data_IF_475718098143
#
_entry.id   IF_475718098143
#
_cell.length_a   1.000
_cell.length_b   1.000
_cell.length_c   1.000
_cell.angle_alpha   90.00
_cell.angle_beta   90.00
_cell.angle_gamma   90.00
#
_symmetry.space_group_name_H-M   'P 1'
#
loop_
_entity.id
_entity.type
_entity.pdbx_description
1 polymer ?
#
# COMPACT_ATOMS: atom_id res chain seq x y z
N UNK A 1 -1.78 -3.44 34.53
CA UNK A 1 -1.24 -3.72 32.83
C UNK A 1 0.00 -2.84 32.40
N UNK A 2 1.11 -3.39 32.27
CA UNK A 2 2.47 -3.08 31.93
C UNK A 2 2.34 -2.28 30.64
N UNK A 3 2.92 -1.72 29.84
CA UNK A 3 2.87 -1.16 28.47
C UNK A 3 3.41 -1.94 27.65
N UNK A 4 4.25 -3.04 27.78
CA UNK A 4 4.68 -4.44 27.06
C UNK A 4 3.38 -5.08 26.97
N UNK A 5 2.26 -5.34 28.11
CA UNK A 5 0.97 -6.39 27.67
C UNK A 5 0.26 -5.97 26.84
N UNK A 6 -0.10 -4.33 26.73
CA UNK A 6 -0.57 -3.43 26.11
C UNK A 6 -0.49 -3.89 24.67
N UNK A 7 1.10 -3.51 24.39
CA UNK A 7 1.80 -3.56 23.02
C UNK A 7 1.46 -5.09 22.44
N UNK A 8 2.03 -6.20 23.22
CA UNK A 8 1.52 -7.08 22.82
C UNK A 8 0.18 -8.02 22.67
N UNK A 9 -1.16 -6.74 23.41
CA UNK A 9 -2.43 -7.18 22.42
C UNK A 9 -2.80 -6.47 21.45
N UNK A 10 -2.21 -5.59 21.27
CA UNK A 10 -2.45 -4.45 20.25
C UNK A 10 -1.52 -5.75 18.88
N UNK A 11 -0.90 -6.10 19.09
CA UNK A 11 0.15 -7.14 17.68
C UNK A 11 -0.63 -8.00 17.03
N UNK A 12 -1.36 -8.78 18.28
CA UNK A 12 -2.24 -10.15 17.88
C UNK A 12 -3.77 -9.90 17.49
N UNK A 13 -3.78 -8.61 17.43
CA UNK A 13 -5.48 -8.71 16.78
C UNK A 13 -5.99 -8.71 15.66
N UNK A 14 -5.02 -8.88 14.65
CA UNK A 14 -5.07 -8.98 13.44
C UNK A 14 -5.04 -10.72 13.18
N UNK A 15 -4.46 -11.50 14.11
CA UNK A 15 -4.05 -12.81 14.19
C UNK A 15 -4.89 -13.64 13.88
N UNK A 16 -6.28 -13.17 13.74
CA UNK A 16 -7.51 -14.03 13.70
C UNK A 16 -7.79 -13.58 12.27
N UNK A 17 -8.00 -12.51 11.81
CA UNK A 17 -8.02 -11.64 10.81
C UNK A 17 -8.00 -12.00 9.33
N UNK A 18 -8.91 -12.01 8.15
CA UNK A 18 -8.22 -12.44 7.12
C UNK A 18 -8.11 -10.48 6.48
N UNK A 19 -7.28 -10.90 5.65
CA UNK A 19 -6.39 -9.33 4.59
C UNK A 19 -6.55 -9.94 2.91
N UNK A 20 -7.00 -8.77 2.32
CA UNK A 20 -6.42 -8.94 1.17
C UNK A 20 -5.67 -7.95 0.64
N UNK A 21 -4.63 -8.68 -0.37
CA UNK A 21 -3.81 -7.08 -1.26
C UNK A 21 -3.99 -7.66 -2.45
N UNK A 22 -3.98 -6.31 -3.23
CA UNK A 22 -4.50 -6.56 -4.98
C UNK A 22 -3.11 -5.57 -5.18
N UNK A 23 -2.96 -5.89 -6.49
CA UNK A 23 -1.53 -5.16 -6.87
C UNK A 23 -0.16 -5.94 -6.44
N UNK A 24 -0.26 -6.71 -5.51
CA UNK A 24 0.72 -7.71 -5.37
C UNK A 24 1.84 -7.77 -5.97
N UNK A 25 1.78 -7.88 -7.23
CA UNK A 25 3.13 -7.92 -7.86
C UNK A 25 3.77 -6.98 -8.68
N UNK A 26 3.54 -5.63 -7.96
CA UNK A 26 3.92 -4.37 -8.12
C UNK A 26 5.37 -4.12 -7.15
N UNK A 27 5.88 -3.42 -7.19
CA UNK A 27 6.95 -2.84 -6.36
C UNK A 27 6.79 -2.91 -5.19
N UNK A 28 5.82 -1.75 -4.82
CA UNK A 28 4.95 -1.75 -3.07
C UNK A 28 4.44 -3.08 -2.90
N UNK A 29 3.56 -3.65 -3.60
CA UNK A 29 2.51 -4.87 -3.06
C UNK A 29 3.97 -6.15 -3.04
N UNK A 30 4.83 -6.49 -3.98
CA UNK A 30 5.77 -7.58 -3.40
C UNK A 30 6.39 -7.43 -1.58
N UNK A 31 6.47 -6.06 -1.93
CA UNK A 31 7.16 -6.03 -0.48
C UNK A 31 6.34 -5.77 1.34
N UNK A 32 5.59 -5.18 0.58
CA UNK A 32 4.12 -5.34 2.06
C UNK A 32 3.63 -6.86 1.63
N UNK A 33 3.31 -7.85 0.62
CA UNK A 33 3.02 -9.17 0.97
C UNK A 33 4.57 -10.07 1.68
N UNK A 34 5.49 -9.73 1.83
CA UNK A 34 6.63 -10.43 2.19
C UNK A 34 6.56 -9.99 3.67
N UNK A 35 6.69 -8.71 4.29
CA UNK A 35 6.75 -7.98 5.04
C UNK A 35 5.08 -9.07 5.71
N UNK A 36 4.13 -8.67 5.09
CA UNK A 36 2.73 -9.50 6.20
C UNK A 36 2.81 -10.94 6.30
N UNK A 37 3.55 -11.80 5.62
CA UNK A 37 3.67 -12.77 4.80
C UNK A 37 4.72 -13.47 6.35
N UNK A 38 5.72 -12.53 6.43
CA UNK A 38 7.47 -13.15 7.45
C UNK A 38 6.69 -12.62 9.00
N UNK A 39 5.91 -11.89 9.36
CA UNK A 39 5.60 -11.30 10.37
C UNK A 39 4.50 -12.31 10.64
N UNK A 40 3.49 -12.83 10.15
CA UNK A 40 2.68 -13.42 10.23
C UNK A 40 1.17 -12.59 11.14
N UNK A 41 0.91 -11.21 10.27
CA UNK A 41 0.19 -10.62 10.68
C UNK A 41 -1.29 -10.88 11.07
N UNK A 42 -1.54 -11.75 9.99
CA UNK A 42 -3.03 -11.99 9.68
C UNK A 42 -2.95 -13.72 9.49
N UNK A 43 -4.27 -14.19 9.89
CA UNK A 43 -4.70 -15.55 9.84
C UNK A 43 -4.32 -15.94 8.44
N UNK A 44 -5.32 -14.96 7.65
CA UNK A 44 -5.13 -15.24 6.29
C UNK A 44 -4.58 -14.14 5.08
N UNK A 45 -4.19 -14.17 4.29
CA UNK A 45 -3.43 -13.24 3.25
C UNK A 45 -4.32 -13.51 2.00
N UNK A 46 -5.11 -13.15 0.93
CA UNK A 46 -5.72 -13.32 -0.16
C UNK A 46 -5.41 -12.26 -0.94
N UNK A 47 -4.19 -12.89 -2.06
CA UNK A 47 -3.60 -12.20 -2.67
C UNK A 47 -4.50 -12.11 -4.00
N UNK A 48 -5.19 -10.89 -4.33
CA UNK A 48 -5.89 -10.69 -5.60
C UNK A 48 -5.50 -9.94 -6.97
N UNK A 49 -5.26 -10.66 -8.04
CA UNK A 49 -4.65 -10.18 -9.01
C UNK A 49 -4.65 -10.55 -10.29
N UNK A 50 -4.40 -10.00 -11.63
CA UNK A 50 -5.11 -10.79 -12.88
C UNK A 50 -4.26 -11.99 -13.35
N UNK A 51 -3.38 -12.64 -12.75
CA UNK A 51 -2.91 -14.32 -12.62
C UNK A 51 -2.18 -14.21 -11.58
N UNK A 52 -1.89 -15.64 -11.51
CA UNK A 52 -1.46 -15.73 -10.08
C UNK A 52 0.28 -15.91 -10.54
N UNK A 53 1.54 -16.02 -10.00
CA UNK A 53 2.26 -16.07 -10.06
C UNK A 53 3.50 -16.91 -8.80
N UNK A 54 4.59 -17.38 -9.05
CA UNK A 54 5.32 -17.70 -8.07
C UNK A 54 6.21 -16.35 -7.08
N UNK A 55 5.45 -16.99 -5.71
CA UNK A 55 6.05 -15.82 -5.08
C UNK A 55 6.84 -15.79 -3.96
N UNK A 56 7.91 -16.79 -4.60
CA UNK A 56 9.54 -17.46 -4.22
C UNK A 56 9.51 -17.72 -2.85
N UNK A 57 10.72 -18.01 -2.42
CA UNK A 57 10.86 -19.37 -0.88
C UNK A 57 10.53 -18.44 0.28
N UNK A 58 10.89 -17.11 0.04
CA UNK A 58 10.89 -15.66 1.17
C UNK A 58 9.44 -15.38 1.76
N UNK A 59 8.50 -15.43 0.67
CA UNK A 59 7.18 -15.21 0.60
C UNK A 59 5.77 -16.48 1.29
N UNK A 60 6.13 -17.97 0.62
CA UNK A 60 5.65 -18.79 0.60
C UNK A 60 5.73 -18.81 2.21
N UNK A 61 4.42 -18.47 2.77
CA UNK A 61 3.82 -19.05 3.66
C UNK A 61 2.22 -20.06 3.93
N UNK A 62 1.91 -20.44 4.51
CA UNK A 62 0.95 -21.64 4.65
C UNK A 62 -0.59 -21.01 4.53
N UNK A 63 -0.24 -19.28 4.86
CA UNK A 63 -1.75 -18.27 4.80
C UNK A 63 -1.69 -17.67 3.98
N UNK A 64 -0.76 -17.74 2.44
CA UNK A 64 -1.27 -16.56 1.60
C UNK A 64 -2.19 -17.67 0.55
N UNK A 65 -3.46 -16.62 0.14
CA UNK A 65 -3.76 -17.70 -1.28
C UNK A 65 -4.15 -16.66 -1.95
N UNK A 66 -3.56 -16.93 -3.41
CA UNK A 66 -3.28 -16.03 -4.69
C UNK A 66 -4.86 -17.01 -5.35
N UNK A 67 -5.92 -15.68 -5.47
CA UNK A 67 -7.14 -15.11 -6.65
C UNK A 67 -7.05 -14.36 -7.97
N UNK A 68 -6.94 -15.17 -8.54
CA UNK A 68 -7.28 -14.92 -9.95
C UNK A 68 -8.54 -14.30 -10.38
N UNK A 69 -8.46 -12.94 -10.56
CA UNK A 69 -9.83 -12.21 -11.35
C UNK A 69 -9.30 -11.48 -12.44
N UNK A 70 -10.81 -11.49 -13.39
CA UNK A 70 -10.75 -10.45 -14.32
C UNK A 70 -11.03 -9.25 -13.73
N UNK A 71 -10.55 -7.67 -13.53
CA UNK A 71 -10.75 -6.50 -13.19
C UNK A 71 -11.78 -6.04 -13.98
N UNK A 72 -12.24 -5.61 -14.92
CA UNK A 72 -12.88 -5.65 -16.15
C UNK A 72 -14.41 -6.55 -15.50
N UNK A 73 -14.52 -6.99 -14.82
CA UNK A 73 -16.05 -7.87 -14.87
C UNK A 73 -15.77 -8.09 -12.90
N UNK A 74 -15.14 -7.41 -11.89
CA UNK A 74 -14.43 -7.27 -10.70
C UNK A 74 -16.24 -7.80 -10.15
N UNK A 75 -17.23 -7.68 -11.02
CA UNK A 75 -18.18 -7.58 -9.78
C UNK A 75 -18.56 -9.11 -10.11
N UNK A 76 -18.24 -9.91 -10.39
CA UNK A 76 -18.68 -11.56 -10.67
C UNK A 76 -17.19 -12.17 -9.49
N UNK A 77 -16.42 -11.11 -9.05
CA UNK A 77 -15.62 -11.80 -8.54
C UNK A 77 -15.69 -11.06 -6.69
N UNK A 78 -16.56 -10.86 -6.42
CA UNK A 78 -17.00 -10.67 -5.01
C UNK A 78 -16.18 -11.52 -3.98
N UNK A 79 -16.96 -12.73 -3.95
CA UNK A 79 -16.53 -13.88 -2.88
C UNK A 79 -15.33 -13.92 -2.86
N UNK A 80 -13.63 -13.21 -3.71
CA UNK A 80 -12.88 -13.01 -3.14
C UNK A 80 -12.14 -12.32 -2.41
N UNK A 81 -12.93 -10.85 -2.22
CA UNK A 81 -13.11 -10.11 -0.88
C UNK A 81 -14.09 -10.03 0.20
N UNK A 82 -14.43 -11.33 0.18
CA UNK A 82 -15.35 -11.40 1.52
C UNK A 82 -14.53 -11.97 2.82
N UNK A 83 -15.08 -11.57 3.75
CA UNK A 83 -14.41 -11.91 4.86
C UNK A 83 -13.16 -11.50 5.10
N UNK A 84 -12.58 -10.34 4.42
CA UNK A 84 -11.77 -10.02 4.94
C UNK A 84 -12.28 -8.48 5.68
N UNK A 85 -11.71 -8.29 6.45
CA UNK A 85 -11.26 -6.81 7.16
C UNK A 85 -10.75 -5.52 6.96
N UNK A 86 -9.33 -6.45 6.48
CA UNK A 86 -8.50 -4.73 5.84
C UNK A 86 -8.20 -5.20 4.15
N UNK A 87 -7.98 -4.15 3.82
CA UNK A 87 -7.73 -4.38 2.22
C UNK A 87 -6.73 -3.26 1.93
N UNK A 88 -5.41 -3.79 1.01
CA UNK A 88 -4.56 -3.11 0.44
C UNK A 88 -4.54 -2.90 -0.81
N UNK A 89 -4.75 -1.91 -1.28
CA UNK A 89 -4.33 -1.76 -2.92
C UNK A 89 -2.85 -1.20 -2.94
N UNK A 90 -2.36 -1.86 -3.72
CA UNK A 90 -0.87 -1.32 -4.40
C UNK A 90 -1.42 -1.04 -5.85
N UNK A 91 -2.42 -1.21 -6.66
CA UNK A 91 -2.36 -1.32 -8.07
C UNK A 91 -1.85 0.39 -8.43
N UNK A 92 -1.10 -0.18 -9.99
CA UNK A 92 -0.69 1.69 -10.94
C UNK A 92 -0.27 0.99 -12.06
N UNK A 93 -0.01 1.63 -13.06
CA UNK A 93 0.78 1.42 -13.68
C UNK A 93 1.44 2.31 -14.44
N UNK A 94 2.25 2.62 -15.67
CA UNK A 94 3.13 3.38 -16.17
C UNK A 94 2.23 3.96 -17.58
N UNK A 95 2.27 5.44 -18.12
CA UNK A 95 1.51 6.03 -19.25
C UNK A 95 2.32 4.91 -20.36
N UNK A 96 3.68 4.66 -20.00
CA UNK A 96 4.53 4.73 -20.90
C UNK A 96 4.20 3.08 -21.36
N UNK A 97 4.07 2.28 -20.25
CA UNK A 97 3.56 0.54 -20.18
C UNK A 97 2.04 0.56 -20.88
N UNK A 98 1.48 1.68 -20.40
CA UNK A 98 -0.17 1.42 -20.73
C UNK A 98 -1.01 2.57 -22.02
N UNK A 99 -0.45 3.77 -21.75
CA UNK A 99 -0.83 4.89 -22.72
C UNK A 99 -1.65 5.87 -21.58
N UNK A 100 -2.49 6.58 -22.04
CA UNK A 100 -3.32 7.34 -21.44
C UNK A 100 -4.59 6.82 -20.62
N UNK A 101 -5.18 6.31 -21.49
CA UNK A 101 -6.48 5.57 -21.64
C UNK A 101 -6.52 4.32 -20.26
N UNK A 102 -5.40 3.66 -20.54
CA UNK A 102 -4.96 2.28 -19.89
C UNK A 102 -4.14 2.63 -18.50
N UNK A 103 -3.54 3.79 -18.14
CA UNK A 103 -3.09 4.53 -17.41
C UNK A 103 -4.30 5.01 -16.46
N UNK A 104 -5.91 5.41 -16.75
CA UNK A 104 -6.26 6.05 -16.31
C UNK A 104 -7.54 4.67 -15.15
N UNK A 105 -7.69 3.63 -16.97
CA UNK A 105 -8.46 2.04 -16.70
C UNK A 105 -7.69 1.53 -15.13
N UNK A 106 -6.42 1.77 -15.01
CA UNK A 106 -5.87 1.21 -13.95
C UNK A 106 -5.30 1.87 -12.70
N UNK A 107 -5.55 2.86 -12.80
CA UNK A 107 -5.09 3.83 -11.75
C UNK A 107 -6.63 4.57 -10.76
N UNK A 108 -7.03 4.62 -11.72
CA UNK A 108 -8.63 4.93 -11.35
C UNK A 108 -9.58 4.14 -11.36
N UNK A 109 -10.26 3.88 -12.38
CA UNK A 109 -11.59 2.85 -12.30
C UNK A 109 -11.71 1.25 -12.26
N UNK A 110 -9.98 0.57 -12.06
CA UNK A 110 -10.13 -0.19 -11.21
C UNK A 110 -10.00 -0.41 -10.01
N UNK A 111 -8.83 0.56 -9.59
CA UNK A 111 -8.82 1.26 -8.04
C UNK A 111 -10.30 1.72 -7.56
N UNK A 112 -10.75 2.09 -7.91
CA UNK A 112 -12.32 2.67 -7.49
C UNK A 112 -13.16 1.47 -7.48
N UNK A 113 -13.25 0.02 -8.27
CA UNK A 113 -13.92 -0.96 -8.24
C UNK A 113 -13.71 -1.62 -7.68
N UNK A 114 -12.44 -2.02 -7.26
CA UNK A 114 -11.85 -2.68 -6.11
C UNK A 114 -12.35 -1.97 -4.67
N UNK A 115 -11.85 -0.86 -4.62
CA UNK A 115 -12.55 -0.01 -3.39
C UNK A 115 -14.11 -0.37 -3.21
N UNK A 116 -15.04 -0.05 -4.21
CA UNK A 116 -16.54 -0.46 -4.06
C UNK A 116 -16.61 -1.91 -3.18
N UNK A 117 -16.21 -2.75 -4.27
CA UNK A 117 -16.16 -4.09 -3.83
C UNK A 117 -15.77 -4.55 -2.73
N UNK A 118 -14.42 -4.24 -1.81
CA UNK A 118 -14.23 -4.77 -0.69
C UNK A 118 -15.25 -3.86 0.15
N UNK A 119 -15.69 -2.27 0.34
CA UNK A 119 -16.47 -1.70 0.98
C UNK A 119 -17.81 -2.91 1.17
N UNK A 120 -18.61 -2.92 0.11
CA UNK A 120 -19.86 -4.22 0.21
C UNK A 120 -19.54 -5.37 0.51
N UNK A 121 -18.15 -5.94 0.27
CA UNK A 121 -17.81 -7.18 1.45
C UNK A 121 -17.42 -7.02 2.68
N UNK A 122 -17.43 -5.97 3.30
CA UNK A 122 -17.61 -6.05 5.10
C UNK A 122 -15.91 -5.44 5.08
N UNK A 123 -15.50 -5.12 4.41
CA UNK A 123 -13.96 -4.66 4.45
C UNK A 123 -13.90 -3.13 5.04
N UNK A 124 -13.28 -3.23 6.39
CA UNK A 124 -13.38 -1.97 7.65
C UNK A 124 -11.94 -1.23 7.71
N UNK A 125 -11.39 -1.52 6.80
CA UNK A 125 -9.72 -0.75 6.98
C UNK A 125 -9.20 -0.77 5.50
N UNK A 126 -9.58 0.37 4.96
CA UNK A 126 -8.53 0.01 3.53
C UNK A 126 -7.92 1.07 3.38
N UNK A 127 -6.46 0.56 2.81
CA UNK A 127 -4.95 1.34 2.78
C UNK A 127 -5.15 1.23 0.97
N UNK A 128 -4.95 2.28 0.50
CA UNK A 128 -4.50 2.97 -0.93
C UNK A 128 -3.23 3.68 -1.20
N UNK A 129 -2.78 2.85 -1.70
CA UNK A 129 -0.87 4.02 -2.22
C UNK A 129 -1.60 4.63 -3.67
N UNK A 130 -1.34 6.01 -3.90
CA UNK A 130 -1.27 6.88 -4.40
C UNK A 130 0.08 7.46 -5.31
N UNK A 131 0.13 9.11 -5.16
CA UNK A 131 1.43 9.73 -5.17
C UNK A 131 1.29 10.62 -4.72
N UNK A 132 2.49 11.35 -4.01
CA UNK A 132 3.24 12.65 -3.68
C UNK A 132 2.48 13.41 -4.84
N UNK A 133 1.63 14.73 -4.42
CA UNK A 133 1.35 15.44 -5.36
C UNK A 133 -0.36 15.41 -6.17
N UNK A 134 -0.45 14.33 -5.25
CA UNK A 134 -2.02 13.84 -6.14
C UNK A 134 -3.05 15.52 -5.93
N UNK A 135 -4.09 15.68 -6.92
CA UNK A 135 -4.85 16.84 -6.70
C UNK A 135 -5.34 16.53 -7.92
N UNK A 136 -6.61 16.35 -7.83
CA UNK A 136 -7.95 16.13 -8.95
C UNK A 136 -7.86 17.53 -9.47
N UNK A 137 -7.69 18.87 -9.28
CA UNK A 137 -7.72 19.75 -10.17
C UNK A 137 -6.26 20.33 -10.88
N UNK A 138 -5.52 18.80 -10.49
CA UNK A 138 -3.81 19.53 -11.23
C UNK A 138 -4.02 19.57 -12.84
N UNK A 139 -3.33 20.10 -13.41
CA UNK A 139 -3.18 20.01 -15.08
C UNK A 139 -2.34 18.79 -15.66
N UNK A 140 -1.57 17.86 -14.50
CA UNK A 140 -0.63 17.10 -14.91
C UNK A 140 -1.45 16.30 -14.91
N UNK A 141 -1.60 15.34 -15.72
CA UNK A 141 -2.80 14.00 -15.83
C UNK A 141 -2.61 12.75 -14.73
N UNK A 142 -1.24 12.79 -14.85
CA UNK A 142 -0.74 11.76 -14.16
C UNK A 142 -1.33 12.21 -12.58
N UNK A 143 -1.61 13.47 -11.68
CA UNK A 143 -1.48 13.88 -10.58
C UNK A 143 -2.93 14.11 -10.48
N UNK A 144 -3.78 14.42 -11.65
CA UNK A 144 -4.91 14.31 -11.64
C UNK A 144 -5.91 13.19 -11.27
N UNK A 145 -5.55 12.24 -12.11
CA UNK A 145 -6.04 11.04 -11.69
C UNK A 145 -5.95 10.16 -10.66
N UNK A 146 -4.40 10.66 -9.86
CA UNK A 146 -4.29 10.14 -8.70
C UNK A 146 -5.52 10.90 -7.63
N UNK A 147 -5.70 12.01 -7.86
CA UNK A 147 -6.28 12.84 -6.96
C UNK A 147 -8.04 12.68 -6.70
N UNK A 148 -8.14 12.42 -8.51
CA UNK A 148 -9.72 11.57 -8.52
C UNK A 148 -9.81 10.97 -8.27
N UNK A 149 -9.16 9.66 -8.06
CA UNK A 149 -9.16 8.66 -7.54
C UNK A 149 -9.54 8.36 -5.93
N UNK A 150 -8.42 9.27 -5.68
CA UNK A 150 -8.38 9.51 -3.46
C UNK A 150 -9.99 9.84 -3.41
N UNK A 151 -10.75 11.39 -4.09
CA UNK A 151 -11.73 12.22 -3.16
C UNK A 151 -13.27 10.78 -3.84
N UNK A 152 -12.82 10.43 -5.03
CA UNK A 152 -13.98 9.01 -4.99
C UNK A 152 -13.56 7.80 -4.22
N UNK A 153 -12.88 7.40 -3.62
CA UNK A 153 -12.28 6.59 -2.56
C UNK A 153 -12.93 7.36 -1.25
N UNK A 154 -12.51 8.41 -1.13
CA UNK A 154 -12.96 9.45 0.15
C UNK A 154 -14.71 9.13 0.19
N UNK A 155 -15.21 8.77 -0.89
CA UNK A 155 -17.31 9.31 -0.83
C UNK A 155 -17.36 7.81 -0.70
N UNK A 156 -16.87 6.33 -0.28
CA UNK A 156 -17.30 5.17 0.17
C UNK A 156 -16.82 5.34 1.68
N UNK A 157 -16.94 6.50 2.24
CA UNK A 157 -16.98 6.47 4.08
C UNK A 157 -16.65 5.02 4.35
N UNK A 158 -15.29 4.61 4.10
CA UNK A 158 -15.08 3.46 5.09
C UNK A 158 -14.50 4.01 6.46
N UNK A 159 -14.33 3.02 7.50
CA UNK A 159 -14.65 3.36 8.64
C UNK A 159 -13.15 3.56 8.71
N UNK A 160 -11.95 3.08 8.48
CA UNK A 160 -10.98 3.74 8.52
C UNK A 160 -10.39 3.31 6.97
N UNK A 161 -10.14 4.89 6.42
CA UNK A 161 -9.08 5.06 4.96
C UNK A 161 -8.12 5.86 5.30
N UNK A 162 -6.82 5.18 4.74
CA UNK A 162 -5.47 5.47 4.68
C UNK A 162 -5.14 5.49 3.39
N UNK A 163 -4.44 6.93 2.63
CA UNK A 163 -4.03 6.91 1.98
C UNK A 163 -2.69 7.51 1.79
N UNK A 164 -1.55 6.88 1.13
CA UNK A 164 -0.37 7.15 0.99
C UNK A 164 -0.32 7.63 -0.35
N UNK A 165 0.74 9.06 -0.11
CA UNK A 165 1.35 9.41 -0.63
C UNK A 165 2.67 9.53 -1.15
N UNK A 166 3.22 8.81 -1.17
CA UNK A 166 4.83 8.45 -1.02
C UNK A 166 5.34 9.76 -2.27
N UNK A 167 6.89 9.85 -2.35
CA UNK A 167 7.22 10.43 -3.42
C UNK A 167 7.96 9.81 -4.54
N UNK A 168 8.98 9.86 -5.68
CA UNK A 168 9.65 8.77 -6.02
C UNK A 168 10.19 7.63 -5.22
N UNK A 169 9.17 6.73 -5.93
CA UNK A 169 9.71 5.03 -5.40
C UNK A 169 10.76 4.13 -5.68
N UNK A 170 11.56 3.94 -4.72
CA UNK A 170 12.57 3.42 -4.97
C UNK A 170 12.95 2.24 -4.91
N UNK A 171 13.45 1.02 -5.72
CA UNK A 171 13.25 -0.15 -5.26
C UNK A 171 14.75 -0.41 -5.25
N UNK A 172 14.62 -1.56 -4.55
CA UNK A 172 16.36 -1.92 -3.56
C UNK A 172 17.29 -1.73 -5.20
N UNK A 173 17.16 -2.34 -6.12
CA UNK A 173 18.15 -1.74 -7.21
C UNK A 173 18.40 -0.57 -7.22
N UNK A 174 17.48 0.42 -7.16
CA UNK A 174 17.73 1.53 -7.23
C UNK A 174 18.85 2.83 -6.26
N UNK A 175 18.25 1.78 -4.86
CA UNK A 175 18.81 2.25 -3.90
C UNK A 175 20.33 2.00 -3.41
N UNK A 176 20.47 0.30 -4.27
CA UNK A 176 21.91 -0.05 -4.04
C UNK A 176 22.62 0.87 -5.12
N UNK A 177 21.94 0.82 -6.29
CA UNK A 177 22.79 1.95 -7.02
C UNK A 177 22.64 3.29 -6.87
N UNK A 178 22.14 4.12 -5.93
CA UNK A 178 22.51 5.13 -4.95
C UNK A 178 23.28 5.15 -4.68
N UNK A 179 23.39 3.95 -3.46
CA UNK A 179 24.53 4.18 -2.52
C UNK A 179 25.58 3.30 -3.25
N UNK A 180 26.10 2.92 -4.56
CA UNK A 180 26.92 2.28 -5.44
C UNK A 180 27.57 3.37 -5.93
N UNK A 181 26.73 4.21 -6.92
CA UNK A 181 26.87 5.01 -7.58
C UNK A 181 27.32 6.43 -7.11
N UNK A 182 28.66 6.59 -7.36
CA UNK A 182 29.27 7.86 -7.79
C UNK A 182 28.99 8.66 -8.82
N UNK A 183 27.72 9.08 -8.93
CA UNK A 183 26.63 10.28 -9.70
C UNK A 183 27.02 11.34 -8.86
N UNK A 184 27.86 12.24 -9.65
CA UNK A 184 28.09 13.49 -9.25
C UNK A 184 27.78 14.72 -8.60
N UNK A 185 29.39 14.93 -8.00
CA UNK A 185 29.80 16.36 -7.12
C UNK A 185 28.46 17.56 -7.01
N UNK A 186 27.46 17.37 -7.69
CA UNK A 186 26.95 18.87 -8.15
C UNK A 186 25.68 18.59 -7.47
N UNK A 187 24.85 17.46 -7.70
CA UNK A 187 23.61 17.68 -7.01
C UNK A 187 23.43 16.78 -5.26
N UNK A 188 24.59 16.28 -5.26
CA UNK A 188 24.87 15.53 -3.69
C UNK A 188 24.51 16.27 -2.73
N UNK A 189 24.78 17.50 -2.59
CA UNK A 189 24.48 18.12 -1.13
C UNK A 189 22.88 17.91 -1.00
N UNK A 190 22.11 18.42 -2.23
CA UNK A 190 20.66 18.77 -2.37
C UNK A 190 20.03 17.26 -1.79
N UNK A 191 20.72 16.16 -2.61
CA UNK A 191 20.11 14.49 -2.34
C UNK A 191 20.52 13.78 -0.60
N UNK A 192 21.71 14.65 -0.25
CA UNK A 192 22.22 14.09 1.20
C UNK A 192 21.18 15.14 1.78
N UNK A 193 20.72 16.74 2.11
CA UNK A 193 20.29 17.56 2.99
C UNK A 193 18.70 17.09 3.26
N UNK A 194 18.16 16.50 1.81
CA UNK A 194 16.15 16.00 1.80
C UNK A 194 16.32 14.72 1.09
N UNK A 195 16.86 14.17 1.42
CA UNK A 195 16.68 12.33 0.56
C UNK A 195 15.11 12.53 0.51
N UNK A 196 14.19 11.80 1.83
CA UNK A 196 13.55 12.03 2.40
C UNK A 196 11.79 12.66 1.66
N UNK A 197 12.49 13.91 1.47
CA UNK A 197 11.34 14.69 0.96
C UNK A 197 10.72 14.12 -0.68
N UNK A 198 12.10 14.03 -1.75
CA UNK A 198 11.89 13.40 -3.04
C UNK A 198 10.68 11.88 -3.19
N UNK A 199 11.63 11.16 -2.01
CA UNK A 199 11.62 9.32 -2.50
C UNK A 199 11.27 8.50 -1.15
N UNK A 200 10.68 7.77 -1.88
CA UNK A 200 10.71 6.44 -0.90
C UNK A 200 10.90 4.99 -1.10
N UNK A 201 11.79 4.61 -0.48
CA UNK A 201 11.58 3.39 -0.31
C UNK A 201 10.64 2.78 -0.45
N UNK A 202 10.53 1.53 -1.12
CA UNK A 202 9.01 0.87 -1.69
C UNK A 202 8.66 0.05 0.04
N UNK A 203 10.10 -0.35 0.50
CA UNK A 203 10.39 -0.91 1.69
C UNK A 203 9.68 -0.32 2.94
N UNK A 204 9.90 1.06 2.83
CA UNK A 204 9.65 2.13 3.80
C UNK A 204 7.81 2.20 3.64
N UNK A 205 7.31 2.17 2.70
CA UNK A 205 6.00 2.53 2.36
C UNK A 205 5.51 1.37 2.73
N UNK A 206 5.52 -0.11 1.95
CA UNK A 206 4.85 -1.12 2.97
C UNK A 206 4.79 -1.28 4.26
N UNK A 207 5.86 -0.90 5.08
CA UNK A 207 5.98 -1.03 6.83
C UNK A 207 5.38 0.18 6.90
N UNK A 208 5.31 1.13 6.50
CA UNK A 208 3.82 2.26 7.25
C UNK A 208 2.64 2.13 6.59
N UNK A 209 2.48 1.23 5.62
CA UNK A 209 1.42 0.70 5.59
C UNK A 209 0.94 -0.31 6.66
N UNK A 210 1.66 -1.26 6.73
CA UNK A 210 1.61 -2.38 8.17
C UNK A 210 1.93 -1.16 9.84
N UNK A 211 2.27 -0.52 9.40
CA UNK A 211 2.09 0.43 10.98
C UNK A 211 0.51 0.81 11.18
N UNK A 212 0.08 1.21 10.23
CA UNK A 212 -1.53 2.52 10.63
C UNK A 212 -2.24 0.55 10.49
N UNK A 213 -1.75 -0.31 10.68
CA UNK A 213 -3.03 -1.22 11.01
C UNK A 213 -3.48 -1.40 12.48
N UNK A 214 -2.68 -0.46 13.46
CA UNK A 214 -2.96 -0.30 14.73
C UNK A 214 -3.52 1.16 15.03
N UNK A 215 -3.28 1.95 14.37
CA UNK A 215 -3.63 3.45 14.25
C UNK A 215 -5.08 3.49 13.73
N UNK A 216 -5.59 4.90 14.62
CA UNK A 216 -6.67 5.39 14.15
C UNK A 216 -6.84 6.42 13.13
N UNK A 217 -7.12 6.30 12.37
CA UNK A 217 -7.78 8.32 11.54
C UNK A 217 -7.20 9.19 12.41
N UNK A 218 -6.77 10.20 11.89
CA UNK A 218 -6.78 11.23 12.69
C UNK A 218 -7.56 12.63 13.08
N UNK A 219 -8.39 11.79 11.53
CA UNK A 219 -9.69 12.61 11.42
C UNK A 219 -10.67 12.19 11.54
N UNK A 220 -12.34 12.64 12.09
CA UNK A 220 -13.18 12.17 12.23
C UNK A 220 -14.06 11.60 11.05
N UNK A 221 -13.76 12.48 9.99
CA UNK A 221 -14.13 11.40 8.74
C UNK A 221 -13.74 9.71 8.62
N UNK A 222 -12.86 9.11 9.18
CA UNK A 222 -12.40 8.19 9.41
C UNK A 222 -11.25 8.31 8.15
N UNK A 223 -10.44 9.38 7.51
CA UNK A 223 -9.51 9.35 6.10
C UNK A 223 -8.50 9.48 7.10
N UNK A 224 -7.29 9.60 6.87
CA UNK A 224 -5.97 9.92 6.76
C UNK A 224 -5.26 9.63 5.44
N UNK A 225 -5.12 11.29 5.53
CA UNK A 225 -3.67 11.43 3.97
C UNK A 225 -2.41 11.23 4.34
N UNK A 226 -1.24 10.14 4.63
CA UNK A 226 -0.06 9.69 4.71
C UNK A 226 0.86 10.62 3.76
N UNK A 227 1.49 11.59 4.13
CA UNK A 227 2.07 12.09 2.92
C UNK A 227 3.85 11.48 2.94
N UNK A 228 4.72 11.93 2.33
CA UNK A 228 6.12 11.66 2.50
C UNK A 228 6.68 11.05 3.97
N UNK A 229 6.64 12.52 3.95
CA UNK A 229 7.43 12.76 5.34
C UNK A 229 7.31 11.52 6.51
N UNK A 230 5.87 11.77 6.83
CA UNK A 230 5.13 10.75 7.63
C UNK A 230 5.45 8.92 7.51
N UNK A 231 5.12 9.14 5.73
CA UNK A 231 5.34 7.43 5.55
C UNK A 231 6.55 7.36 6.01
N UNK A 232 7.96 8.09 6.01
CA UNK A 232 9.30 7.56 6.74
C UNK A 232 9.32 7.47 8.20
N UNK A 233 8.69 8.17 8.30
CA UNK A 233 8.02 8.50 9.96
C UNK A 233 7.59 6.96 10.89
N UNK A 234 6.29 6.30 10.04
CA UNK A 234 5.78 5.20 10.26
C UNK A 234 6.46 4.04 9.70
N UNK A 235 7.30 4.46 8.69
CA UNK A 235 8.25 2.71 8.23
C UNK A 235 9.35 2.79 9.15
N UNK A 236 9.72 3.74 9.97
CA UNK A 236 10.86 3.62 10.97
C UNK A 236 10.50 2.66 12.49
N UNK A 237 9.04 3.63 12.55
CA UNK A 237 8.25 3.27 13.64
C UNK A 237 7.66 1.49 13.87
N UNK A 238 7.27 1.08 12.53
CA UNK A 238 7.22 -0.30 12.02
C UNK A 238 8.70 -1.28 12.49
N UNK A 239 9.70 -0.76 11.95
CA UNK A 239 10.89 -1.69 11.92
C UNK A 239 11.34 -1.96 14.08
N UNK A 240 11.09 -0.87 14.79
CA UNK A 240 11.29 -1.01 16.36
C UNK A 240 10.03 -1.70 16.48
N UNK A 241 8.87 -1.55 16.32
CA UNK A 241 7.78 -2.68 16.58
C UNK A 241 8.37 -4.06 16.75
N UNK A 242 9.39 -4.34 16.25
CA UNK A 242 9.66 -5.77 15.58
C UNK A 242 11.15 -6.09 16.02
N UNK A 243 12.10 -5.47 16.09
CA UNK A 243 13.34 -5.79 16.18
C UNK A 243 13.01 -5.91 18.00
N UNK A 244 12.36 -5.59 18.59
CA UNK A 244 12.27 -5.98 20.17
C UNK A 244 12.10 -7.27 20.91
N UNK A 245 12.12 -8.29 19.75
CA UNK A 245 12.39 -9.46 20.12
C UNK A 245 13.64 -10.56 20.58
#
# INVERSE_FOLDING_TARGET
>A
MTESEAQSKDTTMFSSKTAFVVGYTGEVGKQLTKELLQKNIFARVVLIGRRKVDLGTDATSANAEQVQIDFDAIDQHKAAFSGSSVGFCCLGTSREKSGKDGFFKVDHDYVLNVAKVAKESGCEQFHLVTSGGADKNSFLFYLKTKGLVEEHVEELKFPKLFIYRPGMLLSDREQRRIAEKTINFLLKPIYTLCPTWMSAPVETVAKAMLANLWNKPKAENGVEIVNNAEIHKLGGDFEKMFEQK
#
